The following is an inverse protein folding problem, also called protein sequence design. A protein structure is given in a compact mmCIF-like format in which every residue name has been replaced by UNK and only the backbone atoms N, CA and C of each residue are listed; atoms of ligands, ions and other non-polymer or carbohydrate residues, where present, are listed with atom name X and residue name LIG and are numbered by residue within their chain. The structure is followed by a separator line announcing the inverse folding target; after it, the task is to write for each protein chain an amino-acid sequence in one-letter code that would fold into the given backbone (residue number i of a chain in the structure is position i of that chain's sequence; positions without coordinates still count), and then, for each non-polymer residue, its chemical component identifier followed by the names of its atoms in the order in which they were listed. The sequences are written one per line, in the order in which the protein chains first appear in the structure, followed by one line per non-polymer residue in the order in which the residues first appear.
data_IF_598664430535
#
_entry.id   IF_598664430535
#
_cell.length_a   1.000
_cell.length_b   1.000
_cell.length_c   1.000
_cell.angle_alpha   90.00
_cell.angle_beta   90.00
_cell.angle_gamma   90.00
#
_symmetry.space_group_name_H-M   'P 1'
#
loop_
_entity.id
_entity.type
_entity.pdbx_description
1 polymer ?
#
# COMPACT_ATOMS: atom_id res chain seq x y z
N UNK A 1 20.48 -19.45 1.34
CA UNK A 1 19.29 -20.13 2.41
C UNK A 1 18.57 -19.48 1.87
N UNK A 2 17.89 -19.65 1.01
CA UNK A 2 16.94 -19.05 0.08
C UNK A 2 15.03 -20.34 -0.18
N UNK A 3 16.04 -21.81 0.35
CA UNK A 3 15.03 -22.61 0.36
C UNK A 3 13.82 -23.21 1.35
N UNK A 4 13.76 -22.22 2.71
CA UNK A 4 12.60 -22.60 3.61
C UNK A 4 11.17 -21.70 3.48
N UNK A 5 11.16 -21.05 2.60
CA UNK A 5 10.08 -20.18 2.54
C UNK A 5 9.36 -20.70 1.76
N UNK A 6 9.28 -21.68 0.66
CA UNK A 6 8.69 -22.41 -0.34
C UNK A 6 7.21 -23.23 0.26
N UNK A 7 7.25 -23.72 1.33
CA UNK A 7 6.46 -24.69 2.30
C UNK A 7 5.48 -23.80 2.82
N UNK A 8 5.40 -22.77 2.98
CA UNK A 8 4.66 -21.91 3.67
C UNK A 8 3.58 -20.81 2.41
N UNK A 9 2.78 -22.17 2.31
CA UNK A 9 1.50 -21.75 1.28
C UNK A 9 0.56 -21.90 2.96
N UNK A 10 1.06 -20.37 3.73
CA UNK A 10 0.78 -20.52 5.36
C UNK A 10 -0.57 -20.70 5.56
N UNK A 11 -1.28 -21.00 6.11
CA UNK A 11 -2.42 -21.36 7.15
C UNK A 11 -2.08 -20.34 7.96
N UNK A 12 -2.40 -19.43 7.26
CA UNK A 12 -3.10 -18.06 8.68
C UNK A 12 -4.05 -18.80 9.98
N UNK A 13 -3.29 -19.73 10.58
CA UNK A 13 -3.94 -19.46 11.61
C UNK A 13 -4.58 -17.98 12.13
N UNK A 14 -5.86 -18.87 12.81
CA UNK A 14 -6.74 -17.38 13.81
C UNK A 14 -6.03 -16.57 14.76
N UNK A 15 -5.00 -17.63 14.76
CA UNK A 15 -4.10 -17.17 16.27
C UNK A 15 -2.69 -16.10 15.71
N UNK A 16 -2.62 -16.19 14.83
CA UNK A 16 -1.61 -15.44 13.96
C UNK A 16 -1.65 -13.97 14.17
N UNK A 17 -1.01 -13.21 14.87
CA UNK A 17 -0.95 -11.52 14.90
C UNK A 17 0.22 -11.46 13.71
N UNK A 18 0.49 -10.19 13.14
CA UNK A 18 1.54 -9.67 12.68
C UNK A 18 2.19 -8.20 13.15
N UNK A 19 2.95 -7.92 13.77
CA UNK A 19 3.60 -6.59 14.52
C UNK A 19 4.02 -5.61 13.15
N UNK A 20 4.05 -4.94 12.83
CA UNK A 20 4.47 -4.02 11.85
C UNK A 20 4.49 -2.35 12.37
N UNK A 21 5.99 -2.25 12.25
CA UNK A 21 6.69 -0.80 12.53
C UNK A 21 6.99 -0.18 11.52
N UNK A 22 6.81 0.94 11.80
CA UNK A 22 6.48 2.15 10.88
C UNK A 22 7.29 3.11 11.07
N UNK A 23 8.71 3.22 10.18
CA UNK A 23 10.15 3.98 10.66
C UNK A 23 9.41 5.11 9.41
N UNK A 24 10.15 6.55 10.41
CA UNK A 24 9.76 7.64 9.72
C UNK A 24 11.37 8.49 9.82
N UNK A 25 11.65 9.24 8.27
CA UNK A 25 13.55 9.42 8.52
C UNK A 25 13.29 11.43 8.90
N UNK A 26 13.98 11.78 9.56
CA UNK A 26 14.24 13.26 9.56
C UNK A 26 15.07 13.64 8.70
N UNK A 27 13.93 14.26 7.73
CA UNK A 27 14.58 15.14 6.67
C UNK A 27 15.35 14.17 5.72
N UNK A 28 14.89 13.06 5.70
CA UNK A 28 15.90 11.86 4.60
C UNK A 28 16.20 12.40 3.21
N UNK A 29 15.83 13.03 2.37
CA UNK A 29 16.37 13.54 1.12
C UNK A 29 17.27 14.91 1.50
N UNK A 30 17.10 15.59 2.83
CA UNK A 30 17.79 17.09 2.93
C UNK A 30 19.35 16.08 3.48
N UNK A 31 19.22 15.08 4.13
CA UNK A 31 20.48 14.06 4.81
C UNK A 31 21.04 13.58 3.92
N UNK A 32 20.77 13.31 2.82
CA UNK A 32 21.83 12.58 1.87
C UNK A 32 23.25 12.93 1.70
N UNK A 33 24.28 11.96 2.19
CA UNK A 33 25.79 12.28 2.37
C UNK A 33 26.13 11.99 1.01
N UNK A 34 26.61 13.34 0.26
CA UNK A 34 27.15 13.04 -1.52
C UNK A 34 28.33 12.28 -1.22
N UNK A 35 29.52 12.34 -0.55
CA UNK A 35 30.56 11.07 -0.27
C UNK A 35 30.26 9.84 -0.38
N UNK A 36 28.84 9.44 0.88
CA UNK A 36 28.94 8.20 0.87
C UNK A 36 27.74 7.28 -0.32
N UNK A 37 27.36 8.33 -0.71
CA UNK A 37 26.14 8.12 -2.06
C UNK A 37 27.35 7.47 -3.16
N UNK A 38 28.77 8.62 -3.53
CA UNK A 38 29.15 8.21 -4.65
C UNK A 38 30.34 7.06 -4.06
N UNK A 39 30.01 6.66 -2.93
CA UNK A 39 30.94 5.27 -2.58
C UNK A 39 30.31 3.74 -2.86
N UNK A 40 28.70 3.93 -2.54
CA UNK A 40 27.85 3.28 -2.85
C UNK A 40 27.60 3.06 -4.58
N UNK A 41 28.05 4.22 -5.27
CA UNK A 41 27.73 3.69 -6.68
C UNK A 41 28.87 3.02 -7.07
N UNK A 42 30.06 3.37 -6.63
CA UNK A 42 31.62 2.62 -6.59
C UNK A 42 31.25 1.56 -7.24
N UNK A 43 30.58 0.68 -5.68
CA UNK A 43 30.66 -0.56 -5.10
C UNK A 43 29.74 -1.02 -6.05
N UNK A 44 28.33 -0.76 -5.96
CA UNK A 44 27.40 -0.99 -7.24
C UNK A 44 28.20 -1.29 -8.64
N UNK A 45 29.25 -0.85 -8.80
CA UNK A 45 29.92 -0.65 -10.50
C UNK A 45 29.35 0.26 -11.39
N UNK A 46 29.36 1.03 -10.91
CA UNK A 46 28.74 2.29 -11.79
C UNK A 46 30.05 2.89 -12.39
N UNK A 47 30.27 4.01 -13.68
CA UNK A 47 30.88 3.67 -14.45
C UNK A 47 31.90 4.99 -13.46
N UNK A 48 33.12 5.74 -13.55
CA UNK A 48 33.51 7.14 -13.27
C UNK A 48 32.54 8.21 -13.83
N UNK A 49 32.87 8.20 -14.80
CA UNK A 49 31.88 9.30 -15.66
C UNK A 49 30.49 9.34 -15.21
N UNK A 50 29.75 8.35 -14.40
CA UNK A 50 28.55 8.67 -14.33
C UNK A 50 28.74 9.02 -12.44
N UNK A 51 29.71 8.64 -12.03
CA UNK A 51 29.87 9.35 -11.08
C UNK A 51 29.99 10.45 -10.44
N UNK A 52 30.72 10.90 -11.49
CA UNK A 52 31.51 12.24 -12.05
C UNK A 52 30.17 13.09 -12.19
N UNK A 53 29.48 12.81 -13.30
CA UNK A 53 27.94 13.53 -13.72
C UNK A 53 27.37 13.50 -12.36
N UNK A 54 26.98 12.69 -11.17
CA UNK A 54 26.31 12.72 -10.48
C UNK A 54 26.80 13.59 -9.03
N UNK A 55 28.10 13.39 -9.19
CA UNK A 55 29.05 14.41 -8.47
C UNK A 55 29.01 16.14 -8.92
N UNK A 56 28.98 16.27 -10.13
CA UNK A 56 28.75 17.31 -10.43
C UNK A 56 27.07 18.07 -10.52
N UNK A 57 25.84 17.18 -10.40
CA UNK A 57 24.76 17.36 -10.46
C UNK A 57 24.43 17.90 -9.08
N UNK A 58 25.28 17.11 -7.73
CA UNK A 58 24.91 17.50 -6.67
C UNK A 58 25.92 18.67 -6.37
N UNK A 59 26.48 19.03 -6.85
CA UNK A 59 27.90 19.93 -6.16
C UNK A 59 27.54 21.64 -6.43
N UNK A 60 28.17 22.54 -5.31
CA UNK A 60 27.89 23.89 -5.97
C UNK A 60 26.14 24.29 -6.45
N UNK A 61 26.02 23.51 -5.20
CA UNK A 61 24.27 24.06 -5.29
C UNK A 61 23.69 25.39 -3.99
N UNK A 62 22.88 25.87 -4.25
CA UNK A 62 23.11 26.95 -3.42
C UNK A 62 21.82 26.95 -2.80
N UNK A 63 20.94 27.13 -1.65
CA UNK A 63 19.51 27.63 -1.61
C UNK A 63 19.33 29.25 -0.71
N UNK A 64 18.23 29.75 -0.72
CA UNK A 64 17.51 30.57 0.37
C UNK A 64 16.04 30.68 0.00
N UNK A 65 15.90 31.19 1.35
CA UNK A 65 14.18 31.11 1.74
C UNK A 65 13.70 32.54 1.35
N UNK A 66 12.90 32.49 0.88
CA UNK A 66 11.86 33.68 -0.04
C UNK A 66 10.25 34.11 1.01
N UNK A 67 10.22 34.70 0.88
CA UNK A 67 8.98 35.10 1.77
C UNK A 67 8.38 36.47 0.50
N UNK A 68 7.07 37.04 0.49
CA UNK A 68 6.49 38.37 0.20
C UNK A 68 6.98 39.67 0.48
N UNK A 69 7.91 39.44 1.34
CA UNK A 69 8.63 40.57 1.55
C UNK A 69 9.75 40.54 1.78
N UNK A 70 10.46 39.48 2.24
CA UNK A 70 12.21 38.99 2.12
C UNK A 70 12.85 38.36 1.84
N UNK A 71 13.80 38.12 1.77
CA UNK A 71 14.55 36.90 1.60
C UNK A 71 15.75 36.56 2.16
N UNK A 72 15.99 35.53 2.66
CA UNK A 72 17.30 34.93 3.25
C UNK A 72 18.35 34.86 2.35
N UNK A 73 19.93 35.44 2.75
CA UNK A 73 21.03 35.10 2.48
C UNK A 73 21.45 33.82 1.49
N UNK A 74 22.07 33.69 0.81
CA UNK A 74 22.72 31.95 -0.23
C UNK A 74 23.03 30.98 0.62
N UNK A 75 22.66 30.14 0.71
CA UNK A 75 23.20 29.08 1.96
C UNK A 75 24.15 27.94 1.19
N UNK A 76 25.05 27.45 0.83
CA UNK A 76 25.36 26.55 0.33
C UNK A 76 24.85 25.01 0.81
N UNK A 77 24.60 24.11 0.39
CA UNK A 77 23.87 22.20 0.35
C UNK A 77 24.81 21.93 -0.13
N UNK A 78 25.51 21.41 1.08
CA UNK A 78 26.55 20.25 1.77
C UNK A 78 26.31 18.51 1.48
N UNK A 79 24.86 18.58 1.38
CA UNK A 79 24.15 17.53 1.75
C UNK A 79 22.81 17.68 0.67
N UNK A 80 22.55 16.24 0.97
CA UNK A 80 20.71 16.42 0.06
C UNK A 80 20.66 16.26 -1.42
N UNK A 81 19.31 16.01 -1.78
CA UNK A 81 19.11 15.74 -3.07
C UNK A 81 18.06 16.39 -3.32
N UNK A 82 17.82 16.85 -4.66
CA UNK A 82 16.72 18.26 -4.81
C UNK A 82 16.01 17.61 -4.69
N UNK A 83 14.69 18.08 -3.69
CA UNK A 83 13.19 17.56 -3.34
C UNK A 83 12.53 17.90 -4.85
N UNK A 84 11.80 17.49 -5.31
CA UNK A 84 11.02 17.39 -6.75
C UNK A 84 11.59 16.79 -8.24
N UNK A 85 13.44 16.30 -8.05
CA UNK A 85 13.63 15.97 -9.26
C UNK A 85 13.67 14.67 -9.30
N UNK A 86 13.89 14.31 -10.43
CA UNK A 86 13.84 12.65 -11.14
C UNK A 86 14.62 11.78 -10.50
N UNK A 87 15.74 12.34 -10.19
CA UNK A 87 16.80 11.49 -9.68
C UNK A 87 16.72 11.61 -7.83
N UNK A 88 16.29 12.46 -7.58
CA UNK A 88 16.39 12.63 -6.02
C UNK A 88 15.87 11.51 -5.35
N UNK A 89 14.63 10.45 -5.53
CA UNK A 89 14.04 9.46 -5.23
C UNK A 89 14.88 8.07 -5.50
N UNK A 90 15.36 8.13 -6.50
CA UNK A 90 16.66 6.94 -7.09
C UNK A 90 17.90 7.07 -6.29
N UNK A 91 18.35 8.58 -6.35
CA UNK A 91 19.73 8.86 -5.31
C UNK A 91 19.52 7.81 -3.88
N UNK A 92 18.22 8.68 -3.49
CA UNK A 92 18.02 8.13 -1.75
C UNK A 92 17.39 6.39 -1.81
N UNK A 93 17.36 6.00 -2.50
CA UNK A 93 16.90 4.37 -2.79
C UNK A 93 18.42 3.72 -2.81
N UNK A 94 19.14 4.44 -3.59
CA UNK A 94 20.58 3.39 -3.61
C UNK A 94 21.48 3.81 -2.80
N UNK A 95 21.19 5.24 -1.79
CA UNK A 95 22.26 4.76 -0.30
C UNK A 95 21.38 4.26 0.61
N UNK A 96 19.79 3.89 0.42
CA UNK A 96 19.12 2.68 1.62
C UNK A 96 19.21 1.48 1.02
N UNK A 97 19.37 1.01 0.01
CA UNK A 97 19.82 -0.12 -0.53
C UNK A 97 20.10 -1.90 0.29
N UNK A 98 21.21 -1.21 0.95
CA UNK A 98 22.34 -2.30 2.00
C UNK A 98 21.33 -2.55 3.52
N UNK A 99 20.62 -1.46 3.75
CA UNK A 99 19.46 -1.00 4.67
C UNK A 99 19.05 -2.85 5.45
N UNK A 100 18.97 -3.39 4.21
CA UNK A 100 18.53 -5.04 4.25
C UNK A 100 19.30 -5.77 5.45
N UNK A 101 20.54 -5.44 5.41
CA UNK A 101 21.62 -5.80 6.09
C UNK A 101 21.60 -5.92 7.56
N UNK A 102 21.14 -4.82 8.14
CA UNK A 102 20.74 -5.08 9.36
C UNK A 102 19.09 -5.53 9.72
N UNK A 103 18.60 -5.71 8.71
CA UNK A 103 17.64 -6.66 8.96
C UNK A 103 17.78 -7.98 8.72
N UNK A 104 18.02 -8.93 9.90
CA UNK A 104 18.61 -10.81 9.98
C UNK A 104 17.29 -11.06 10.26
N UNK A 105 16.40 -10.57 10.80
CA UNK A 105 15.09 -11.53 11.62
C UNK A 105 13.94 -10.29 11.23
N UNK A 106 13.32 -10.57 10.91
CA UNK A 106 11.62 -9.92 10.00
C UNK A 106 12.17 -9.71 8.85
N UNK A 107 10.80 -8.73 7.84
CA UNK A 107 10.52 -8.72 7.27
C UNK A 107 10.54 -7.13 6.94
N UNK A 108 10.70 -6.42 5.46
CA UNK A 108 10.72 -5.23 5.04
C UNK A 108 10.19 -4.45 4.19
N UNK A 109 9.73 -3.60 3.90
CA UNK A 109 8.71 -2.87 2.92
C UNK A 109 9.35 -1.43 2.73
N UNK A 110 9.72 -0.97 1.76
CA UNK A 110 10.80 0.48 1.40
C UNK A 110 9.77 1.19 0.07
N UNK A 111 9.36 2.42 0.21
CA UNK A 111 9.03 3.10 -0.83
C UNK A 111 9.70 4.37 -0.27
N UNK A 112 10.41 4.87 -1.19
CA UNK A 112 11.46 6.27 -0.93
C UNK A 112 12.10 6.37 0.34
N UNK A 113 11.54 6.86 1.37
CA UNK A 113 12.29 7.20 2.50
C UNK A 113 10.75 6.40 3.73
N UNK A 114 9.55 6.42 2.95
CA UNK A 114 8.84 5.10 3.82
C UNK A 114 9.27 3.29 3.81
N UNK A 115 8.95 3.23 5.30
CA UNK A 115 10.34 1.96 5.59
C UNK A 115 9.35 1.27 6.56
N UNK A 116 9.00 -0.22 6.23
CA UNK A 116 8.16 -0.48 7.23
C UNK A 116 8.88 -1.88 7.42
N UNK A 117 8.95 -2.43 8.73
CA UNK A 117 9.22 -3.91 9.18
C UNK A 117 8.25 -4.54 9.83
N UNK A 118 8.15 -5.68 9.40
CA UNK A 118 7.17 -6.83 9.67
C UNK A 118 7.65 -7.74 10.34
N UNK A 119 6.95 -8.43 11.40
CA UNK A 119 7.13 -9.63 11.92
C UNK A 119 5.79 -10.84 12.17
N UNK A 120 5.39 -11.88 11.65
CA UNK A 120 4.58 -12.80 12.57
C UNK A 120 5.07 -13.19 13.94
N UNK A 121 3.86 -13.56 14.07
CA UNK A 121 4.03 -13.34 15.82
C UNK A 121 2.40 -14.25 16.17
N UNK A 122 2.25 -14.76 17.14
CA UNK A 122 1.14 -15.31 18.14
C UNK A 122 1.26 -14.56 19.39
N UNK A 123 -0.61 -14.72 19.98
CA UNK A 123 -0.58 -14.48 21.22
C UNK A 123 0.59 -14.91 21.78
N UNK A 124 0.99 -16.01 22.38
CA UNK A 124 2.14 -16.67 23.28
C UNK A 124 3.25 -16.12 22.74
N UNK A 125 3.79 -15.88 21.81
CA UNK A 125 5.20 -15.45 21.25
C UNK A 125 5.74 -13.87 20.85
N UNK A 126 4.72 -13.24 21.38
CA UNK A 126 4.28 -11.71 21.50
C UNK A 126 5.53 -10.66 21.70
N UNK A 127 5.59 -11.14 23.25
CA UNK A 127 6.96 -10.98 23.70
C UNK A 127 8.49 -10.87 23.12
N UNK A 128 8.46 -12.20 22.82
CA UNK A 128 9.91 -12.66 22.00
C UNK A 128 9.91 -11.88 20.59
N UNK A 129 8.77 -11.92 19.89
CA UNK A 129 8.26 -11.36 18.92
C UNK A 129 9.08 -9.90 18.61
N UNK A 130 8.74 -8.98 19.80
CA UNK A 130 8.76 -7.74 20.53
C UNK A 130 10.44 -7.52 21.17
N UNK A 131 11.33 -8.59 21.27
CA UNK A 131 12.50 -8.36 21.54
C UNK A 131 13.35 -8.70 20.71
N UNK A 132 13.05 -9.52 19.53
CA UNK A 132 13.57 -10.01 18.15
C UNK A 132 13.39 -8.60 17.26
N UNK A 133 12.29 -7.87 17.25
CA UNK A 133 12.27 -6.46 16.48
C UNK A 133 12.88 -5.41 17.69
N UNK A 134 13.31 -5.37 18.62
CA UNK A 134 14.12 -4.24 19.28
C UNK A 134 15.68 -4.39 19.40
N UNK A 135 15.86 -5.66 18.89
CA UNK A 135 17.27 -6.00 18.32
C UNK A 135 17.61 -6.05 16.55
N UNK A 136 16.50 -5.52 16.06
CA UNK A 136 17.10 -5.21 14.71
C UNK A 136 16.64 -3.52 14.38
N UNK A 137 15.51 -3.09 15.55
CA UNK A 137 15.51 -1.68 15.32
C UNK A 137 16.88 -0.99 15.73
N UNK A 138 17.57 -1.85 16.93
CA UNK A 138 18.80 -1.08 17.45
C UNK A 138 19.91 -1.12 16.21
N UNK A 139 20.11 -2.36 15.32
CA UNK A 139 20.93 -2.37 14.20
C UNK A 139 20.48 -1.09 12.90
N UNK A 140 19.01 -1.51 12.86
CA UNK A 140 18.69 -0.11 12.02
C UNK A 140 19.05 1.03 12.43
N UNK A 141 18.90 1.23 13.99
CA UNK A 141 19.28 3.14 14.11
C UNK A 141 20.70 2.56 13.90
N UNK A 142 21.64 2.02 14.55
CA UNK A 142 23.21 2.23 13.94
C UNK A 142 23.64 2.12 12.35
N UNK A 143 22.80 1.51 11.71
CA UNK A 143 23.45 1.67 10.06
C UNK A 143 22.44 3.12 9.58
N UNK A 144 21.48 3.73 10.18
CA UNK A 144 21.27 5.20 9.94
C UNK A 144 22.66 6.34 10.50
N UNK A 145 22.84 5.58 11.95
CA UNK A 145 24.10 6.81 12.08
C UNK A 145 24.79 6.40 11.02
N UNK A 146 26.14 5.93 10.56
CA UNK A 146 26.75 5.44 10.10
C UNK A 146 26.61 6.07 8.71
N UNK A 147 25.24 6.18 7.97
CA UNK A 147 24.78 6.88 6.65
C UNK A 147 24.31 7.81 6.42
N UNK A 148 24.76 8.30 8.14
CA UNK A 148 24.47 9.92 7.97
C UNK A 148 22.73 10.42 7.77
N UNK A 149 21.87 9.13 7.99
CA UNK A 149 20.40 9.55 8.19
C UNK A 149 20.03 9.25 9.71
N UNK A 150 18.81 10.28 10.07
CA UNK A 150 18.20 9.92 11.43
C UNK A 150 17.16 9.40 11.12
N UNK A 151 16.69 8.37 12.64
CA UNK A 151 14.77 8.34 12.72
C UNK A 151 14.83 9.38 13.33
N UNK A 152 13.00 9.73 13.39
CA UNK A 152 12.51 10.45 13.71
C UNK A 152 11.44 9.61 15.24
N UNK A 153 12.04 9.25 16.01
CA UNK A 153 11.64 8.46 16.89
C UNK A 153 10.41 8.83 17.55
N UNK A 154 10.07 9.78 17.78
CA UNK A 154 8.81 10.75 17.77
C UNK A 154 7.55 9.89 16.55
N UNK A 155 8.12 9.83 15.19
CA UNK A 155 7.01 9.31 14.91
C UNK A 155 6.91 8.13 14.20
N UNK A 156 8.32 7.00 14.37
CA UNK A 156 8.15 6.08 14.85
C UNK A 156 6.73 5.72 15.30
N UNK A 157 6.29 4.63 14.54
CA UNK A 157 4.90 3.81 15.45
C UNK A 157 5.08 2.37 15.15
N UNK A 158 4.26 1.99 15.72
CA UNK A 158 3.64 0.42 15.73
C UNK A 158 2.11 0.15 15.66
N UNK A 159 1.60 -1.35 14.99
CA UNK A 159 0.50 -1.71 15.19
C UNK A 159 0.28 -3.00 15.19
N UNK A 160 -0.31 -3.96 15.75
CA UNK A 160 -0.33 -4.84 15.42
C UNK A 160 -2.09 -5.52 14.52
N UNK A 161 -1.74 -6.26 13.70
CA UNK A 161 -2.61 -6.12 13.07
C UNK A 161 -2.84 -7.77 13.07
N UNK A 162 -4.45 -8.82 13.35
CA UNK A 162 -4.99 -10.41 12.87
C UNK A 162 -6.10 -10.34 13.46
N UNK A 163 -6.67 -11.40 13.50
CA UNK A 163 -8.14 -11.83 13.89
C UNK A 163 -8.31 -10.95 15.10
N UNK A 164 -9.91 -10.92 15.20
CA UNK A 164 -10.62 -10.27 16.05
C UNK A 164 -10.13 -10.76 17.18
N UNK A 165 -10.43 -12.35 17.37
CA UNK A 165 -10.18 -12.84 18.52
C UNK A 165 -8.73 -12.94 19.41
N UNK A 166 -7.41 -12.77 18.30
CA UNK A 166 -6.14 -12.73 18.65
C UNK A 166 -5.61 -11.16 19.65
N UNK A 167 -6.41 -10.20 18.74
CA UNK A 167 -5.94 -8.66 19.22
C UNK A 167 -6.95 -8.54 19.99
N UNK A 168 -7.76 -9.34 20.53
CA UNK A 168 -8.42 -9.38 21.77
C UNK A 168 -8.03 -9.66 23.06
N UNK A 169 -7.38 -11.13 22.59
CA UNK A 169 -6.19 -11.39 23.81
C UNK A 169 -5.00 -10.89 23.88
N UNK A 170 -4.55 -10.15 22.89
CA UNK A 170 -3.45 -9.67 22.76
C UNK A 170 -3.73 -8.05 23.49
N UNK A 171 -5.15 -7.28 23.67
CA UNK A 171 -5.05 -6.61 24.38
C UNK A 171 -4.96 -6.56 26.64
N UNK A 172 -5.52 -7.88 26.78
CA UNK A 172 -4.95 -8.32 28.14
C UNK A 172 -3.94 -8.77 28.28
N UNK A 173 -2.80 -9.01 27.24
CA UNK A 173 -1.33 -8.96 27.94
C UNK A 173 -0.65 -7.57 28.13
N UNK A 174 -0.29 -8.11 28.86
CA UNK A 174 1.34 -7.30 29.45
C UNK A 174 2.37 -7.37 28.15
N UNK A 175 2.37 -6.40 27.03
CA UNK A 175 3.62 -6.73 26.13
C UNK A 175 4.74 -5.77 26.28
N UNK A 176 6.02 -6.04 26.30
CA UNK A 176 7.07 -5.36 26.17
C UNK A 176 6.55 -4.03 24.91
N UNK A 177 7.51 -3.21 25.24
CA UNK A 177 8.00 -2.06 24.79
C UNK A 177 8.34 -2.24 23.26
N UNK A 178 8.07 -1.61 22.39
CA UNK A 178 9.37 -1.84 21.04
C UNK A 178 10.09 0.03 21.60
N UNK A 179 11.04 0.17 21.37
CA UNK A 179 12.70 1.01 21.66
C UNK A 179 13.22 0.97 20.46
N UNK A 180 13.34 2.61 20.12
CA UNK A 180 14.58 2.90 19.18
C UNK A 180 15.11 4.14 20.09
N UNK A 181 16.79 4.13 20.10
CA UNK A 181 17.18 4.93 20.50
C UNK A 181 16.55 5.15 22.30
N UNK A 182 16.53 4.36 22.82
CA UNK A 182 16.22 4.31 24.75
C UNK A 182 14.44 5.40 24.52
N UNK A 183 13.70 5.58 23.63
CA UNK A 183 12.38 6.25 22.91
C UNK A 183 11.83 4.87 23.10
N UNK A 184 10.15 4.85 23.65
CA UNK A 184 9.55 4.28 23.09
C UNK A 184 8.42 4.26 22.32
N UNK A 185 8.03 3.95 21.61
CA UNK A 185 7.28 4.10 20.26
C UNK A 185 6.04 3.50 20.72
N UNK A 186 5.35 4.50 19.73
CA UNK A 186 3.71 4.63 20.10
C UNK A 186 2.75 4.00 19.32
N UNK A 187 2.02 3.04 20.33
CA UNK A 187 1.37 2.10 20.04
C UNK A 187 -0.11 2.59 18.97
N UNK A 188 -0.14 2.32 17.30
CA UNK A 188 -1.13 3.33 16.82
C UNK A 188 -2.06 1.86 16.58
N UNK A 189 -3.23 2.46 16.36
CA UNK A 189 -4.43 1.38 16.19
C UNK A 189 -5.00 1.85 14.42
N UNK A 190 -5.08 2.82 14.26
CA UNK A 190 -4.91 3.48 12.26
C UNK A 190 -4.19 4.35 11.93
N UNK A 191 -3.19 3.83 11.61
CA UNK A 191 -1.98 4.46 11.08
C UNK A 191 -2.67 4.38 9.47
N UNK A 192 -1.61 5.38 8.84
CA UNK A 192 -1.48 5.11 7.32
C UNK A 192 -0.48 5.20 6.72
N UNK A 193 -0.36 4.50 5.61
CA UNK A 193 0.47 3.78 4.55
C UNK A 193 0.47 3.82 3.77
N UNK A 194 0.95 4.69 2.47
CA UNK A 194 1.04 4.79 1.66
C UNK A 194 -0.31 5.14 1.07
N UNK A 195 -0.72 6.02 1.39
CA UNK A 195 -2.19 6.96 1.33
C UNK A 195 -3.74 5.84 2.22
N UNK A 196 -3.30 4.53 2.46
CA UNK A 196 -4.15 3.66 2.92
C UNK A 196 -4.24 3.68 4.65
N UNK A 197 -5.49 4.13 4.58
CA UNK A 197 -5.67 4.02 6.40
C UNK A 197 -6.14 2.13 6.59
N UNK A 198 -5.47 1.87 8.05
CA UNK A 198 -6.07 0.40 8.01
C UNK A 198 -6.06 0.43 9.38
N UNK A 199 -7.05 -0.36 10.10
CA UNK A 199 -7.02 -1.02 11.45
C UNK A 199 -6.50 -2.23 12.04
N UNK A 200 -6.41 -2.59 12.96
CA UNK A 200 -5.80 -4.29 13.70
C UNK A 200 -6.50 -5.25 12.56
N UNK A 201 -7.67 -5.23 12.42
CA UNK A 201 -8.31 -6.01 12.25
C UNK A 201 -8.56 -6.06 10.72
N UNK A 202 -8.08 -5.65 9.95
CA UNK A 202 -8.24 -4.82 8.55
C UNK A 202 -9.70 -4.75 8.02
N UNK A 203 -10.51 -3.84 8.48
CA UNK A 203 -11.99 -4.04 8.37
C UNK A 203 -11.91 -2.51 7.14
N UNK A 204 -10.96 -1.98 6.83
CA UNK A 204 -10.72 -0.87 6.09
C UNK A 204 -12.10 0.33 6.30
N UNK A 205 -12.84 -0.02 7.64
CA UNK A 205 -14.12 0.64 7.71
C UNK A 205 -13.27 2.21 7.92
N UNK A 206 -12.76 2.93 7.95
CA UNK A 206 -11.81 4.12 8.55
C UNK A 206 -11.65 4.87 6.78
N UNK A 207 -10.74 4.32 6.51
CA UNK A 207 -10.62 4.27 4.96
C UNK A 207 -11.57 4.71 4.08
N UNK A 208 -12.14 3.63 4.02
CA UNK A 208 -13.63 3.60 3.03
C UNK A 208 -14.47 4.92 3.59
N UNK A 209 -14.58 5.49 4.82
CA UNK A 209 -15.08 6.53 5.60
C UNK A 209 -14.56 7.88 4.53
N UNK A 210 -12.93 8.11 4.91
CA UNK A 210 -12.33 9.03 4.55
C UNK A 210 -13.09 9.40 2.85
N UNK A 211 -12.30 7.76 1.82
CA UNK A 211 -12.44 8.15 1.22
C UNK A 211 -14.30 8.50 0.66
N UNK A 212 -15.24 8.09 1.24
CA UNK A 212 -16.66 8.86 1.27
C UNK A 212 -16.98 10.04 1.50
N UNK A 213 -16.47 10.57 2.34
CA UNK A 213 -16.41 12.14 2.93
C UNK A 213 -15.92 13.00 2.01
N UNK A 214 -13.71 12.90 1.31
CA UNK A 214 -13.92 13.23 0.47
C UNK A 214 -14.27 13.51 -0.93
N UNK A 215 -15.28 12.14 -1.61
CA UNK A 215 -16.05 12.03 -2.75
C UNK A 215 -16.95 13.32 -2.43
N UNK A 216 -18.19 12.74 -1.43
CA UNK A 216 -19.19 13.36 -1.23
C UNK A 216 -19.25 14.93 -0.93
N UNK A 217 -18.09 15.44 -0.75
CA UNK A 217 -17.20 16.93 -0.14
C UNK A 217 -17.07 17.18 -1.87
N UNK A 218 -16.05 16.58 -2.72
CA UNK A 218 -16.26 16.85 -4.00
C UNK A 218 -17.84 16.46 -5.22
N UNK A 219 -18.40 15.97 -4.64
CA UNK A 219 -19.77 15.59 -4.87
C UNK A 219 -20.55 17.63 -5.07
N UNK A 220 -20.80 17.80 -3.53
CA UNK A 220 -21.13 18.88 -3.44
C UNK A 220 -20.53 20.05 -3.98
N UNK A 221 -19.14 19.91 -4.54
CA UNK A 221 -18.63 21.44 -4.99
C UNK A 221 -19.14 21.09 -6.62
N UNK A 222 -19.58 20.05 -7.07
CA UNK A 222 -19.94 20.41 -8.45
C UNK A 222 -21.42 20.31 -8.43
N UNK A 223 -21.97 19.83 -7.42
CA UNK A 223 -23.41 19.84 -7.58
C UNK A 223 -23.76 21.32 -7.24
N UNK A 224 -23.01 22.30 -6.79
CA UNK A 224 -23.94 23.64 -7.49
C UNK A 224 -23.76 24.30 -8.41
N UNK A 225 -22.78 23.55 -9.64
CA UNK A 225 -22.88 24.13 -10.71
C UNK A 225 -23.55 23.59 -11.65
N UNK A 226 -24.71 22.68 -11.19
CA UNK A 226 -25.85 21.36 -11.75
C UNK A 226 -26.52 22.69 -12.95
N UNK A 227 -26.91 23.07 -12.85
CA UNK A 227 -27.57 24.12 -13.94
C UNK A 227 -26.73 24.85 -15.16
N UNK A 228 -25.43 24.46 -14.41
CA UNK A 228 -24.78 25.04 -16.19
C UNK A 228 -23.79 23.89 -16.83
N UNK A 229 -23.87 22.68 -16.28
CA UNK A 229 -22.95 21.71 -16.59
C UNK A 229 -24.02 20.79 -17.59
N UNK A 230 -23.35 20.21 -19.21
CA UNK A 230 -24.12 19.72 -19.61
C UNK A 230 -23.66 18.49 -19.15
N UNK A 231 -24.41 17.51 -19.53
CA UNK A 231 -24.43 15.88 -19.53
C UNK A 231 -22.93 15.48 -19.77
N UNK A 232 -22.32 15.43 -20.83
CA UNK A 232 -21.18 15.08 -20.93
C UNK A 232 -20.08 15.47 -19.84
N UNK A 233 -20.02 17.06 -19.23
CA UNK A 233 -19.17 17.84 -18.58
C UNK A 233 -19.41 16.60 -16.59
N UNK A 234 -20.78 16.44 -16.55
CA UNK A 234 -21.13 15.77 -15.40
C UNK A 234 -20.67 14.33 -15.30
N UNK A 235 -20.26 13.76 -16.50
CA UNK A 235 -19.74 12.36 -16.24
C UNK A 235 -18.61 12.66 -16.11
N UNK A 236 -17.54 13.20 -16.80
CA UNK A 236 -16.32 13.86 -16.94
C UNK A 236 -16.38 13.54 -15.05
N UNK A 237 -17.15 14.99 -14.70
CA UNK A 237 -16.17 15.21 -13.42
C UNK A 237 -16.61 14.22 -12.45
N UNK A 238 -18.46 13.73 -12.10
CA UNK A 238 -18.04 12.38 -11.36
C UNK A 238 -17.27 11.44 -11.32
N UNK A 239 -16.80 10.77 -12.71
CA UNK A 239 -15.87 9.71 -12.85
C UNK A 239 -14.54 9.93 -12.53
N UNK A 240 -14.12 11.34 -13.02
CA UNK A 240 -12.64 11.76 -12.34
C UNK A 240 -12.11 12.22 -10.93
N UNK A 241 -13.42 13.05 -10.45
CA UNK A 241 -13.41 13.47 -9.39
C UNK A 241 -13.90 13.21 -7.98
N UNK A 242 -14.95 12.58 -8.51
CA UNK A 242 -16.07 12.06 -7.32
C UNK A 242 -15.49 10.57 -7.34
N UNK A 243 -15.66 9.84 -8.13
CA UNK A 243 -15.50 8.05 -8.26
C UNK A 243 -14.01 7.70 -8.04
N UNK A 244 -13.31 8.46 -8.66
CA UNK A 244 -11.85 7.88 -8.59
C UNK A 244 -11.37 7.94 -7.12
N UNK A 245 -12.03 8.75 -5.95
CA UNK A 245 -11.82 8.79 -4.95
C UNK A 245 -11.66 7.16 -4.20
N UNK A 246 -12.39 6.14 -5.03
CA UNK A 246 -12.04 4.70 -4.40
C UNK A 246 -11.59 3.65 -5.37
N UNK A 247 -11.00 4.22 -6.21
CA UNK A 247 -10.13 3.47 -7.23
C UNK A 247 -8.70 3.39 -6.94
N UNK A 248 -8.42 4.13 -5.82
CA UNK A 248 -6.73 3.86 -5.30
C UNK A 248 -6.80 2.74 -4.43
N UNK A 249 -5.64 1.98 -5.21
CA UNK A 249 -4.91 0.76 -4.08
C UNK A 249 -6.56 -0.12 -3.76
N UNK A 250 -7.74 -0.09 -4.40
CA UNK A 250 -8.93 -0.74 -4.39
C UNK A 250 -9.05 -2.33 -4.27
N UNK A 251 -7.83 -2.93 -5.01
CA UNK A 251 -7.34 -3.63 -5.00
C UNK A 251 -7.08 -4.90 -3.91
N UNK A 252 -6.68 -3.86 -2.65
CA UNK A 252 -6.46 -3.71 -1.36
C UNK A 252 -7.36 -4.02 -0.87
N UNK A 253 -8.10 -3.78 -0.60
CA UNK A 253 -9.84 -3.31 -0.28
C UNK A 253 -10.48 -4.64 -0.74
N UNK A 254 -10.60 -5.18 -1.91
CA UNK A 254 -11.65 -5.44 -2.62
C UNK A 254 -12.67 -6.73 -2.21
N UNK A 255 -12.49 -6.86 -1.04
CA UNK A 255 -13.24 -7.99 -0.31
C UNK A 255 -14.13 -7.12 1.15
N UNK A 256 -14.80 -5.83 0.73
CA UNK A 256 -15.39 -5.35 2.28
C UNK A 256 -16.39 -5.87 2.63
N UNK A 257 -17.10 -5.22 3.88
CA UNK A 257 -18.43 -5.57 4.13
C UNK A 257 -19.60 -5.02 3.43
N UNK A 258 -20.39 -5.48 3.35
CA UNK A 258 -21.46 -5.64 2.43
C UNK A 258 -22.10 -3.72 2.75
N UNK A 259 -22.26 -3.41 4.15
CA UNK A 259 -22.53 -2.58 4.59
C UNK A 259 -21.58 -0.89 3.81
N UNK A 260 -20.53 -1.42 4.07
CA UNK A 260 -19.39 -0.65 3.03
C UNK A 260 -19.37 -0.70 1.46
N UNK A 261 -20.05 -1.78 1.05
CA UNK A 261 -20.12 -1.53 -0.28
C UNK A 261 -21.29 -0.64 -0.68
N UNK A 262 -22.44 -0.92 0.07
CA UNK A 262 -23.82 -0.05 0.03
C UNK A 262 -23.47 1.09 -0.05
N UNK A 263 -22.22 1.50 0.61
CA UNK A 263 -22.14 3.07 1.09
C UNK A 263 -21.49 3.49 0.08
N UNK A 264 -20.85 2.88 -0.63
CA UNK A 264 -19.64 3.55 -1.77
C UNK A 264 -20.84 3.32 -2.99
N UNK A 265 -21.63 2.09 -3.48
CA UNK A 265 -22.57 2.34 -3.89
C UNK A 265 -23.43 3.17 -4.34
N UNK A 266 -23.77 3.63 -3.09
CA UNK A 266 -24.95 4.93 -2.77
C UNK A 266 -24.17 6.48 -3.48
N UNK A 267 -22.77 6.68 -3.34
CA UNK A 267 -22.14 7.66 -3.79
C UNK A 267 -22.64 7.25 -5.37
N UNK A 268 -22.10 6.18 -6.13
CA UNK A 268 -22.52 6.39 -7.37
C UNK A 268 -23.95 6.50 -8.27
N UNK A 269 -24.81 6.06 -7.22
CA UNK A 269 -26.07 6.52 -7.29
C UNK A 269 -26.34 7.83 -7.06
N UNK A 270 -26.00 8.43 -6.40
CA UNK A 270 -26.01 10.05 -6.45
C UNK A 270 -25.97 10.62 -7.71
N UNK A 271 -24.10 10.52 -7.71
CA UNK A 271 -23.68 10.88 -9.38
C UNK A 271 -24.82 10.53 -10.75
N UNK A 272 -24.79 9.48 -10.39
CA UNK A 272 -26.42 9.25 -11.61
C UNK A 272 -27.34 9.88 -11.65
N UNK A 273 -27.91 10.10 -10.52
CA UNK A 273 -29.05 10.78 -10.16
C UNK A 273 -28.15 12.43 -10.81
N UNK A 274 -27.39 12.85 -10.76
CA UNK A 274 -26.92 14.24 -11.04
C UNK A 274 -27.05 14.12 -12.29
N UNK A 275 -26.44 13.64 -12.93
CA UNK A 275 -25.71 13.04 -14.67
C UNK A 275 -27.07 13.08 -15.19
N UNK A 276 -28.08 12.51 -14.86
CA UNK A 276 -29.21 12.78 -15.16
C UNK A 276 -30.55 13.15 -14.95
N UNK A 277 -30.46 14.33 -14.28
CA UNK A 277 -31.44 14.88 -13.64
C UNK A 277 -31.99 14.82 -12.43
N UNK A 278 -32.15 13.53 -12.05
CA UNK A 278 -33.36 12.82 -11.48
C UNK A 278 -33.08 13.94 -9.78
N UNK A 279 -34.46 14.25 -9.66
CA UNK A 279 -34.71 14.63 -7.96
C UNK A 279 -34.17 13.64 -7.19
N UNK A 280 -33.99 14.01 -5.92
CA UNK A 280 -33.86 12.83 -4.81
C UNK A 280 -34.91 12.05 -4.35
N UNK A 281 -36.08 12.89 -4.49
CA UNK A 281 -36.74 12.25 -4.13
C UNK A 281 -38.20 10.89 -5.20
N UNK A 282 -37.24 10.54 -6.39
CA UNK A 282 -37.18 9.52 -7.04
C UNK A 282 -36.51 8.20 -6.67
N UNK A 283 -35.41 8.25 -6.05
CA UNK A 283 -34.49 7.90 -5.44
C UNK A 283 -34.72 6.16 -5.08
N UNK A 284 -35.72 5.74 -5.36
CA UNK A 284 -36.49 4.58 -5.19
C UNK A 284 -36.74 4.08 -6.15
N UNK A 285 -37.28 4.55 -7.15
CA UNK A 285 -38.17 4.83 -8.97
C UNK A 285 -36.95 4.73 -9.55
N UNK A 286 -35.99 4.55 -9.64
CA UNK A 286 -34.77 4.86 -10.58
C UNK A 286 -34.57 3.41 -10.23
N UNK A 287 -33.63 2.70 -11.88
CA UNK A 287 -33.31 1.66 -12.41
C UNK A 287 -32.59 1.81 -12.72
N UNK A 288 -31.08 2.13 -11.44
CA UNK A 288 -29.68 2.24 -11.74
C UNK A 288 -28.90 1.49 -12.51
N UNK A 289 -29.12 -0.04 -12.71
CA UNK A 289 -28.49 -0.84 -13.56
C UNK A 289 -28.98 -0.39 -15.12
N UNK A 290 -29.89 0.14 -15.25
CA UNK A 290 -30.30 0.65 -16.61
C UNK A 290 -29.39 2.30 -16.74
N UNK A 291 -28.70 2.99 -15.58
CA UNK A 291 -28.41 3.99 -15.93
C UNK A 291 -26.72 3.56 -16.20
N UNK A 292 -26.35 2.84 -15.52
CA UNK A 292 -25.04 2.37 -15.77
C UNK A 292 -24.72 1.66 -16.88
N UNK A 293 -25.84 0.83 -17.75
CA UNK A 293 -25.48 0.31 -18.93
C UNK A 293 -25.75 1.10 -20.35
N UNK A 294 -26.58 2.24 -19.94
CA UNK A 294 -26.14 3.96 -20.69
C UNK A 294 -24.79 4.37 -20.54
N UNK A 295 -24.14 4.15 -19.81
CA UNK A 295 -23.18 5.00 -19.42
C UNK A 295 -21.83 3.97 -19.91
N UNK A 296 -22.18 2.97 -19.99
CA UNK A 296 -21.06 1.98 -20.10
C UNK A 296 -20.29 1.71 -19.19
N UNK A 297 -20.95 1.96 -17.51
CA UNK A 297 -20.44 1.84 -16.31
C UNK A 297 -20.27 0.80 -15.55
N UNK A 298 -19.28 0.15 -14.62
CA UNK A 298 -19.90 -1.16 -13.93
C UNK A 298 -20.51 -0.57 -12.17
N UNK A 299 -21.11 -1.29 -11.71
CA UNK A 299 -21.11 -0.73 -10.54
C UNK A 299 -19.91 -0.73 -9.48
N UNK A 300 -19.74 -0.30 -8.07
CA UNK A 300 -18.06 0.10 -8.00
C UNK A 300 -18.01 -1.09 -7.36
N UNK A 301 -18.65 -2.91 -6.88
CA UNK A 301 -18.43 -3.75 -6.73
C UNK A 301 -17.72 -4.26 -7.55
N UNK A 302 -18.24 -4.47 -9.42
CA UNK A 302 -17.89 -4.88 -10.33
C UNK A 302 -16.90 -4.36 -11.44
N UNK A 303 -16.35 -2.99 -10.38
CA UNK A 303 -15.47 -1.80 -11.20
C UNK A 303 -13.77 -2.55 -9.83
N UNK A 304 -14.14 -2.85 -8.68
CA UNK A 304 -13.18 -3.48 -8.25
C UNK A 304 -12.66 -4.70 -8.27
N UNK A 305 -13.65 -5.53 -8.54
CA UNK A 305 -13.73 -6.59 -9.03
C UNK A 305 -12.28 -6.29 -10.91
N UNK A 306 -12.62 -6.36 -11.68
CA UNK A 306 -12.47 -5.73 -12.66
C UNK A 306 -10.65 -5.29 -12.42
N UNK A 307 -10.35 -4.29 -11.52
CA UNK A 307 -9.22 -3.97 -11.60
C UNK A 307 -8.28 -5.38 -10.76
N UNK A 308 -8.82 -6.20 -9.64
CA UNK A 308 -8.01 -7.12 -9.02
C UNK A 308 -8.20 -8.07 -10.43
N UNK A 309 -8.68 -8.40 -11.04
CA UNK A 309 -8.59 -9.64 -12.56
C UNK A 309 -7.29 -8.94 -13.50
N UNK A 310 -7.24 -7.66 -13.48
CA UNK A 310 -6.36 -7.00 -14.62
C UNK A 310 -5.12 -7.36 -13.49
N UNK A 311 -4.84 -7.17 -12.12
CA UNK A 311 -3.81 -7.04 -11.79
C UNK A 311 -3.37 -8.29 -11.63
N UNK A 312 -4.08 -9.35 -11.42
CA UNK A 312 -4.10 -10.84 -11.73
C UNK A 312 -3.45 -11.29 -13.20
N UNK A 313 -4.20 -10.77 -13.83
CA UNK A 313 -3.59 -10.80 -15.02
C UNK A 313 -2.54 -10.36 -15.63
N UNK A 314 -2.37 -9.24 -15.20
CA UNK A 314 -0.80 -8.97 -15.12
C UNK A 314 0.59 -9.69 -14.38
N UNK A 315 0.10 -10.01 -13.14
CA UNK A 315 1.07 -10.69 -12.23
C UNK A 315 0.86 -12.35 -13.48
N UNK A 316 0.19 -13.23 -13.52
CA UNK A 316 0.14 -14.35 -14.66
C UNK A 316 1.17 -14.00 -15.43
N UNK A 317 1.01 -13.42 -16.52
CA UNK A 317 1.90 -12.69 -17.83
C UNK A 317 2.90 -12.37 -17.68
N UNK A 318 3.92 -11.50 -16.46
CA UNK A 318 5.13 -11.29 -15.90
C UNK A 318 4.71 -9.40 -16.43
N UNK A 319 3.72 -8.60 -16.43
CA UNK A 319 3.23 -7.49 -16.32
C UNK A 319 3.61 -7.01 -15.15
N UNK A 320 4.14 -7.49 -13.85
CA UNK A 320 4.30 -7.23 -12.58
C UNK A 320 5.10 -7.61 -12.02
N UNK A 321 5.59 -6.92 -11.20
CA UNK A 321 7.24 -7.13 -10.24
C UNK A 321 6.94 -8.90 -9.76
N UNK A 322 7.81 -9.50 -10.16
CA UNK A 322 8.11 -10.79 -9.65
C UNK A 322 8.01 -11.34 -8.13
N UNK A 323 7.73 -10.97 -7.14
CA UNK A 323 7.70 -10.94 -5.93
C UNK A 323 6.48 -11.17 -5.99
N UNK A 324 5.12 -10.42 -6.71
CA UNK A 324 3.84 -10.65 -6.47
C UNK A 324 3.22 -12.17 -7.32
N UNK A 325 4.13 -12.47 -8.10
CA UNK A 325 3.93 -14.06 -8.61
C UNK A 325 4.11 -15.01 -7.42
N UNK A 326 5.08 -15.09 -6.76
CA UNK A 326 5.31 -15.72 -5.59
C UNK A 326 3.43 -16.24 -4.48
N UNK A 327 3.18 -14.79 -4.38
CA UNK A 327 1.62 -15.16 -3.80
C UNK A 327 0.75 -16.08 -4.66
N UNK A 328 0.79 -16.47 -6.01
CA UNK A 328 -0.04 -17.13 -6.57
C UNK A 328 0.34 -18.30 -7.00
N UNK A 329 0.08 -19.64 -6.69
CA UNK A 329 0.01 -20.72 -7.32
C UNK A 329 -0.23 -21.51 -8.30
N UNK A 330 -0.03 -21.78 -9.01
CA UNK A 330 -1.16 -22.41 -10.45
C UNK A 330 -1.43 -23.71 -9.51
N UNK A 331 -2.69 -24.80 -10.64
CA UNK A 331 -2.94 -25.95 -9.68
C UNK A 331 -1.94 -26.75 -10.52
N UNK A 332 -1.66 -26.79 -11.91
CA UNK A 332 -0.70 -27.38 -12.60
C UNK A 332 0.74 -27.80 -11.66
N UNK A 333 1.50 -26.39 -10.61
CA UNK A 333 2.12 -26.53 -10.01
C UNK A 333 2.45 -27.66 -9.07
N UNK A 334 1.08 -27.72 -8.28
CA UNK A 334 0.97 -28.71 -7.24
C UNK A 334 0.42 -30.09 -7.05
N UNK A 335 -0.30 -30.04 -8.69
CA UNK A 335 -0.99 -31.71 -9.04
C UNK A 335 -0.47 -31.64 -10.33
N UNK A 336 0.08 -33.27 -10.63
CA UNK A 336 0.75 -33.29 -11.84
C UNK A 336 -0.59 -33.58 -12.85
N UNK A 337 -1.31 -33.03 -12.66
CA UNK A 337 -2.77 -33.11 -13.66
C UNK A 337 -2.60 -32.49 -14.87
N UNK A 338 -2.89 -33.02 -16.11
CA UNK A 338 -2.17 -31.90 -17.16
C UNK A 338 -3.83 -31.80 -18.10
N UNK A 339 -4.60 -31.27 -17.23
CA UNK A 339 -5.77 -30.68 -17.61
C UNK A 339 -5.89 -29.06 -18.07
N UNK A 340 -6.20 -28.83 -18.91
CA UNK A 340 -6.73 -27.23 -19.51
C UNK A 340 -6.83 -25.96 -18.12
N UNK A 341 -7.97 -26.47 -17.84
CA UNK A 341 -8.12 -25.92 -16.32
C UNK A 341 -7.51 -25.97 -15.47
N UNK A 342 -6.41 -27.15 -15.05
CA UNK A 342 -5.33 -27.39 -13.91
C UNK A 342 -4.34 -26.20 -13.95
N UNK A 343 -3.72 -25.80 -15.60
CA UNK A 343 -2.76 -25.04 -16.13
C UNK A 343 -3.69 -23.74 -15.59
N UNK A 344 -4.51 -23.35 -15.61
CA UNK A 344 -5.11 -21.74 -16.13
C UNK A 344 -5.21 -21.60 -15.10
N UNK A 345 -5.55 -22.46 -13.56
CA UNK A 345 -6.67 -22.22 -12.56
C UNK A 345 -5.52 -21.94 -11.04
N UNK A 346 -5.55 -20.86 -10.43
CA UNK A 346 -4.90 -20.56 -9.30
C UNK A 346 -5.28 -21.45 -8.18
N UNK A 347 -4.35 -22.19 -7.63
CA UNK A 347 -4.63 -23.29 -6.56
C UNK A 347 -5.08 -22.20 -5.20
N UNK A 348 -5.83 -22.63 -4.31
CA UNK A 348 -6.68 -22.49 -2.96
C UNK A 348 -7.00 -23.66 -2.22
N UNK A 349 -5.83 -23.40 -1.29
CA UNK A 349 -6.35 -24.35 -0.25
C UNK A 349 -7.55 -24.26 0.64
N UNK A 350 -8.30 -25.36 0.14
CA UNK A 350 -9.89 -25.24 0.83
C UNK A 350 -9.45 -25.51 2.66
N UNK A 351 -8.29 -25.75 3.02
CA UNK A 351 -8.40 -26.06 4.63
C UNK A 351 -8.34 -24.57 5.50
N UNK A 352 -8.30 -23.70 4.91
CA UNK A 352 -8.15 -22.23 5.76
C UNK A 352 -9.52 -21.96 5.86
N UNK A 353 -9.04 -21.87 7.31
CA UNK A 353 -10.32 -21.86 8.14
C UNK A 353 -10.59 -20.07 8.90
N UNK A 354 -9.38 -19.38 8.63
CA UNK A 354 -9.07 -18.19 9.20
C UNK A 354 -10.65 -17.19 7.85
N UNK A 355 -11.08 -16.23 8.63
CA UNK A 355 -11.68 -15.08 8.30
C UNK A 355 -10.90 -13.97 7.34
N UNK A 356 -9.84 -13.90 8.20
CA UNK A 356 -8.91 -12.62 7.68
C UNK A 356 -8.25 -13.23 6.20
N UNK A 357 -7.76 -14.22 6.41
CA UNK A 357 -6.84 -15.04 4.79
C UNK A 357 -7.90 -14.97 3.70
N UNK A 358 -9.41 -15.19 4.21
CA UNK A 358 -10.32 -15.85 3.39
C UNK A 358 -10.87 -14.05 2.64
N UNK A 359 -10.33 -12.83 2.94
CA UNK A 359 -10.65 -11.57 2.88
C UNK A 359 -9.47 -11.17 2.30
N UNK A 360 -8.22 -11.60 2.19
CA UNK A 360 -7.41 -11.28 1.33
C UNK A 360 -7.24 -11.11 0.01
N UNK A 361 -6.73 -10.13 -0.62
CA UNK A 361 -6.73 -10.08 -1.99
C UNK A 361 -6.69 -11.41 -2.76
N UNK A 362 -5.40 -12.26 -2.38
CA UNK A 362 -4.40 -12.96 -3.10
C UNK A 362 -5.61 -14.42 -3.16
N UNK A 363 -6.62 -15.09 -1.99
CA UNK A 363 -7.65 -15.46 -1.70
C UNK A 363 -9.19 -15.17 -2.61
N UNK A 364 -9.63 -13.89 -2.42
CA UNK A 364 -11.08 -13.65 -2.57
C UNK A 364 -10.80 -13.51 -4.21
N UNK A 365 -9.81 -12.81 -4.81
CA UNK A 365 -9.85 -12.56 -6.17
C UNK A 365 -9.39 -14.17 -6.76
N UNK A 366 -8.64 -14.97 -6.23
CA UNK A 366 -8.38 -16.38 -6.82
C UNK A 366 -9.76 -16.99 -7.05
N UNK A 367 -10.70 -16.68 -5.67
CA UNK A 367 -11.53 -17.16 -6.49
C UNK A 367 -12.74 -17.06 -7.64
N UNK A 368 -13.20 -15.59 -7.77
CA UNK A 368 -13.31 -15.17 -8.94
C UNK A 368 -12.58 -15.50 -10.10
N UNK A 369 -11.48 -15.63 -10.72
CA UNK A 369 -10.43 -15.85 -11.25
C UNK A 369 -10.47 -17.04 -11.64
N UNK A 370 -10.88 -17.88 -10.82
CA UNK A 370 -11.44 -19.53 -10.96
C UNK A 370 -12.95 -19.79 -11.42
N UNK A 371 -13.43 -18.79 -11.73
CA UNK A 371 -15.16 -18.49 -11.53
C UNK A 371 -15.40 -18.50 -13.44
N UNK A 372 -14.17 -17.68 -13.67
CA UNK A 372 -14.31 -17.43 -15.18
C UNK A 372 -14.55 -18.21 -15.90
N UNK A 373 -15.24 -18.02 -16.81
CA UNK A 373 -15.34 -19.21 -18.31
C UNK A 373 -13.86 -19.44 -18.63
N UNK A 374 -13.39 -20.74 -18.97
CA UNK A 374 -12.01 -21.19 -19.60
C UNK A 374 -11.70 -20.20 -21.34
N UNK A 375 -13.07 -19.97 -21.89
CA UNK A 375 -12.55 -19.53 -23.34
C UNK A 375 -12.01 -18.03 -22.82
N UNK A 376 -12.30 -17.13 -21.85
CA UNK A 376 -11.81 -16.00 -21.75
C UNK A 376 -10.23 -15.62 -20.81
N UNK A 377 -10.03 -16.99 -19.85
CA UNK A 377 -8.81 -17.33 -19.63
C UNK A 377 -7.49 -17.27 -20.23
N UNK A 378 -7.98 -17.89 -21.61
CA UNK A 378 -7.25 -18.42 -22.65
C UNK A 378 -7.22 -17.11 -23.80
N UNK A 379 -7.53 -16.33 -23.56
CA UNK A 379 -7.48 -15.48 -25.03
C UNK A 379 -6.98 -14.09 -24.59
N UNK A 380 -6.84 -14.12 -22.82
CA UNK A 380 -6.34 -12.58 -22.35
C UNK A 380 -4.83 -12.73 -22.30
#
# INVERSE_FOLDING_TARGET
MHQDQKNRGGIIDDSEITLLVLLDFSKAFDTVNHKLLLAKLDILGFEKNTCDWILSYLSGRQQMVRTDTDSSTWSPLINGVPQGSILGPLLFTILISDMRRSIWNGSYLTYADDTNLYWESTVDTVNSTIDAANQVLDKVNTYCVDTCLRLNELKCKYIFTGSKPSIRNLSNLNTNNLIINGTNLERVYDPQVLGLTFDEVLSWRKHINKCISKAMSNFFQIYRYKKFLGKEAKITLCDSIVLSQFNYCDVVYSNIDISLENKIQKIQNNCLRFIFNYPYRMKDRIDYDELLKQLNWLNMKNRRIQHGLSMIYKILNGFAPDYLKDSFTLTSEIHNVNTRRAQNSIWINKNITSKLHRKSYTFYMAQIYNGIPEKIQSNS
#
